data_IF_986964441208
#
_entry.id   IF_986964441208
#
_cell.length_a   1.000
_cell.length_b   1.000
_cell.length_c   1.000
_cell.angle_alpha   90.00
_cell.angle_beta   90.00
_cell.angle_gamma   90.00
#
_symmetry.space_group_name_H-M   'P 1'
#
loop_
_entity.id
_entity.type
_entity.pdbx_description
1 polymer ?
#
# COMPACT_ATOMS: atom_id res chain seq x y z
N UNK A 1 44.64 -34.87 31.75
CA UNK A 1 44.62 -35.73 30.62
C UNK A 1 43.66 -34.06 29.89
N UNK A 2 44.07 -34.70 28.15
CA UNK A 2 43.69 -33.19 27.71
C UNK A 2 42.72 -34.38 26.59
N UNK A 3 41.15 -34.68 27.22
CA UNK A 3 40.37 -34.53 26.31
C UNK A 3 40.48 -34.52 24.70
N UNK A 4 41.11 -34.82 23.90
CA UNK A 4 41.06 -34.58 22.56
C UNK A 4 39.46 -34.46 21.80
N UNK A 5 38.33 -33.80 21.91
CA UNK A 5 37.19 -34.09 21.17
C UNK A 5 37.56 -34.45 19.48
N UNK A 6 37.57 -35.78 19.59
CA UNK A 6 37.52 -36.56 18.24
C UNK A 6 35.87 -36.01 17.45
N UNK A 7 36.75 -34.48 17.00
CA UNK A 7 35.62 -33.30 16.01
C UNK A 7 35.60 -33.93 14.60
N UNK A 8 34.82 -34.97 14.98
CA UNK A 8 33.94 -35.97 13.58
C UNK A 8 33.63 -34.70 12.49
N UNK A 9 34.38 -34.32 11.44
CA UNK A 9 34.52 -32.98 10.30
C UNK A 9 33.73 -33.96 9.40
N UNK A 10 32.87 -33.35 9.30
CA UNK A 10 31.62 -33.84 7.99
C UNK A 10 32.32 -32.75 6.68
N UNK A 11 32.42 -33.72 5.48
CA UNK A 11 32.85 -32.63 4.72
C UNK A 11 31.39 -32.76 3.92
N UNK A 12 31.03 -31.25 3.56
CA UNK A 12 29.65 -31.45 2.63
C UNK A 12 30.17 -30.55 1.45
N UNK A 13 30.14 -31.40 0.04
CA UNK A 13 30.09 -30.92 -1.59
C UNK A 13 29.35 -29.75 -1.53
N UNK A 14 29.37 -28.34 -1.85
CA UNK A 14 28.70 -27.46 -2.56
C UNK A 14 29.32 -27.07 -3.97
N UNK A 15 28.37 -27.07 -4.77
CA UNK A 15 28.52 -26.26 -5.80
C UNK A 15 29.28 -24.98 -5.67
N UNK A 16 30.41 -24.39 -6.55
CA UNK A 16 30.99 -23.24 -6.26
C UNK A 16 30.39 -22.02 -6.18
N UNK A 17 29.52 -22.05 -7.05
CA UNK A 17 28.44 -20.98 -7.38
C UNK A 17 27.81 -20.43 -6.03
N UNK A 18 27.35 -21.78 -5.44
CA UNK A 18 26.72 -21.72 -4.12
C UNK A 18 27.45 -21.41 -2.67
N UNK A 19 28.68 -22.00 -3.22
CA UNK A 19 29.46 -21.74 -1.71
C UNK A 19 30.10 -20.35 -1.80
N UNK A 20 30.23 -19.27 -3.11
CA UNK A 20 30.56 -18.14 -3.13
C UNK A 20 29.66 -17.28 -2.31
N UNK A 21 28.45 -17.98 -2.31
CA UNK A 21 26.90 -16.75 -2.30
C UNK A 21 26.95 -17.04 -0.83
N UNK A 22 27.16 -18.05 -0.20
CA UNK A 22 27.44 -18.45 1.46
C UNK A 22 28.05 -17.64 1.96
N UNK A 23 29.51 -17.56 1.61
CA UNK A 23 30.16 -16.77 1.78
C UNK A 23 30.01 -14.94 2.03
N UNK A 24 29.23 -15.08 1.09
CA UNK A 24 29.21 -13.27 0.83
C UNK A 24 27.93 -12.66 1.89
N UNK A 25 26.93 -14.09 2.03
CA UNK A 25 25.96 -14.06 3.32
C UNK A 25 26.31 -13.73 4.37
N UNK A 26 27.29 -14.97 4.67
CA UNK A 26 28.42 -14.75 6.13
C UNK A 26 28.91 -13.33 5.92
N UNK A 27 29.30 -12.78 5.42
CA UNK A 27 30.41 -12.19 5.38
C UNK A 27 29.44 -10.57 5.42
N UNK A 28 28.21 -10.21 4.99
CA UNK A 28 27.50 -9.79 5.40
C UNK A 28 26.91 -9.23 6.95
N UNK A 29 26.83 -10.38 7.16
CA UNK A 29 26.32 -11.09 8.76
C UNK A 29 26.88 -10.80 9.84
N UNK A 30 28.30 -10.65 9.32
CA UNK A 30 29.58 -10.70 10.31
C UNK A 30 29.86 -11.88 11.04
N UNK A 31 29.64 -13.18 10.62
CA UNK A 31 30.10 -14.34 11.28
C UNK A 31 30.78 -15.37 10.12
N UNK A 32 31.44 -16.09 10.64
CA UNK A 32 32.19 -16.97 9.90
C UNK A 32 31.48 -18.31 9.51
N UNK A 33 32.05 -18.66 8.09
CA UNK A 33 31.15 -19.80 7.22
C UNK A 33 30.87 -20.94 8.65
N UNK A 34 31.91 -21.62 8.95
CA UNK A 34 31.61 -22.52 9.79
C UNK A 34 30.51 -22.74 10.83
N UNK A 35 30.64 -21.19 11.78
CA UNK A 35 29.23 -21.47 12.60
C UNK A 35 28.10 -21.28 12.30
N UNK A 36 27.86 -20.07 10.81
CA UNK A 36 26.33 -20.15 10.53
C UNK A 36 26.03 -21.87 9.32
N UNK A 37 27.00 -22.75 9.56
CA UNK A 37 26.40 -24.03 9.00
C UNK A 37 26.97 -25.01 9.88
N UNK A 38 27.32 -24.67 11.03
CA UNK A 38 26.59 -25.31 12.41
C UNK A 38 25.47 -25.03 13.13
N UNK A 39 25.18 -23.83 12.99
CA UNK A 39 23.75 -22.86 13.30
C UNK A 39 22.81 -23.66 12.44
N UNK A 40 23.32 -23.48 11.41
CA UNK A 40 21.95 -24.04 10.33
C UNK A 40 21.77 -25.48 10.40
N UNK A 41 23.01 -26.36 10.48
CA UNK A 41 22.68 -27.81 10.94
C UNK A 41 21.66 -28.38 11.54
N UNK A 42 21.98 -27.02 13.12
CA UNK A 42 21.31 -27.70 14.20
C UNK A 42 20.27 -27.33 14.24
N UNK A 43 19.71 -26.53 13.28
CA UNK A 43 18.36 -25.23 12.69
C UNK A 43 17.42 -26.61 12.44
N UNK A 44 18.25 -27.25 11.19
CA UNK A 44 17.78 -28.12 10.37
C UNK A 44 17.42 -29.68 11.35
N UNK A 45 17.97 -30.22 12.06
CA UNK A 45 17.94 -31.44 13.20
C UNK A 45 16.92 -31.29 13.77
N UNK A 46 16.89 -29.96 14.72
CA UNK A 46 15.76 -29.10 15.71
C UNK A 46 14.16 -29.44 15.19
N UNK A 47 14.15 -29.14 13.75
CA UNK A 47 13.03 -28.98 13.28
C UNK A 47 12.98 -29.83 12.26
N UNK A 48 13.48 -31.03 12.17
CA UNK A 48 12.86 -32.18 11.56
C UNK A 48 12.70 -31.59 9.64
N UNK A 49 13.58 -30.76 9.33
CA UNK A 49 13.68 -30.20 7.80
C UNK A 49 14.19 -31.52 6.85
N UNK A 50 13.24 -31.81 6.25
CA UNK A 50 13.07 -32.77 4.95
C UNK A 50 14.06 -31.66 4.08
N UNK A 51 15.58 -31.50 3.61
CA UNK A 51 16.27 -30.96 3.27
C UNK A 51 15.89 -31.21 1.51
N UNK A 52 15.35 -32.04 1.38
CA UNK A 52 14.64 -33.17 0.01
C UNK A 52 13.49 -32.58 -0.57
N UNK A 53 12.52 -32.28 0.72
CA UNK A 53 11.34 -31.56 0.86
C UNK A 53 10.85 -30.07 0.12
N UNK A 54 10.58 -30.07 -1.37
CA UNK A 54 10.37 -29.36 -1.66
C UNK A 54 9.62 -28.13 -1.63
N UNK A 55 8.48 -28.68 -0.53
CA UNK A 55 6.78 -28.30 -0.33
C UNK A 55 6.93 -28.02 1.12
N UNK A 56 7.94 -27.96 1.87
CA UNK A 56 8.26 -27.29 3.26
C UNK A 56 8.55 -26.26 2.99
N UNK A 57 7.97 -25.26 4.00
CA UNK A 57 8.65 -24.10 3.91
C UNK A 57 9.17 -23.54 5.25
N UNK A 58 10.24 -23.84 5.46
CA UNK A 58 11.19 -23.62 6.51
C UNK A 58 10.12 -22.23 7.66
N UNK A 59 9.63 -22.51 8.22
CA UNK A 59 8.99 -21.54 9.74
C UNK A 59 10.18 -21.64 10.59
N UNK A 60 10.58 -19.86 11.09
CA UNK A 60 11.58 -19.74 11.76
C UNK A 60 10.43 -19.01 13.03
N UNK A 61 10.55 -19.11 14.15
CA UNK A 61 9.52 -18.88 15.06
C UNK A 61 10.42 -17.23 15.15
N UNK A 62 9.82 -16.24 14.81
CA UNK A 62 9.62 -14.85 14.72
C UNK A 62 9.22 -14.30 16.17
N UNK A 63 10.71 -13.65 17.31
CA UNK A 63 10.61 -12.81 18.25
C UNK A 63 9.22 -12.51 18.64
N UNK A 64 8.31 -12.17 19.60
CA UNK A 64 7.63 -11.68 19.55
C UNK A 64 7.70 -10.02 19.86
N UNK A 65 8.83 -9.43 20.03
CA UNK A 65 9.31 -8.36 19.81
C UNK A 65 9.02 -7.70 18.52
N UNK A 66 9.72 -8.59 17.44
CA UNK A 66 10.03 -8.32 15.84
C UNK A 66 8.09 -8.52 15.66
N UNK A 67 7.66 -9.22 15.64
CA UNK A 67 6.23 -10.14 15.24
C UNK A 67 4.94 -8.53 16.05
N UNK A 68 5.51 -7.35 17.28
CA UNK A 68 5.08 -6.59 17.71
C UNK A 68 5.01 -5.37 16.38
N UNK A 69 6.62 -5.15 16.43
CA UNK A 69 6.62 -4.18 15.73
C UNK A 69 5.99 -4.55 14.65
N UNK A 70 6.47 -5.60 13.64
CA UNK A 70 5.82 -5.55 11.88
C UNK A 70 4.37 -5.49 12.25
N UNK A 71 3.32 -5.94 13.13
CA UNK A 71 1.75 -5.13 13.33
C UNK A 71 1.61 -3.65 13.55
N UNK A 72 2.96 -3.36 14.42
CA UNK A 72 2.71 -1.47 14.66
C UNK A 72 2.58 -1.16 13.12
N UNK A 73 3.66 -1.73 12.72
CA UNK A 73 4.28 -0.88 11.26
C UNK A 73 3.13 -1.36 10.19
N UNK A 74 2.10 -2.54 9.91
CA UNK A 74 1.12 -2.64 9.54
C UNK A 74 -0.19 -2.17 10.04
N UNK A 75 -0.66 -1.67 11.41
CA UNK A 75 -1.68 -0.91 11.94
C UNK A 75 -1.63 0.22 11.20
N UNK A 76 -0.12 0.92 11.29
CA UNK A 76 0.03 2.33 10.56
C UNK A 76 0.01 2.49 9.01
N UNK A 77 -0.07 1.71 8.41
CA UNK A 77 0.22 2.03 6.75
C UNK A 77 -1.53 1.95 6.69
N UNK A 78 -2.21 0.83 7.39
CA UNK A 78 -3.36 0.82 7.10
C UNK A 78 -4.12 2.44 7.32
N UNK A 79 -3.71 2.70 8.47
CA UNK A 79 -4.13 4.23 8.93
C UNK A 79 -4.02 5.47 7.94
N UNK A 80 -3.01 5.20 7.19
CA UNK A 80 -1.84 6.35 6.47
C UNK A 80 -2.67 5.70 5.05
N UNK A 81 -3.67 4.62 4.79
CA UNK A 81 -4.20 4.33 3.74
C UNK A 81 -5.50 4.91 4.02
N UNK A 82 -6.32 4.67 4.84
CA UNK A 82 -7.55 5.28 5.25
C UNK A 82 -7.39 7.20 4.94
N UNK A 83 -6.16 7.67 5.69
CA UNK A 83 -5.83 9.16 5.78
C UNK A 83 -6.24 9.51 4.45
N UNK A 84 -5.08 8.94 3.59
CA UNK A 84 -5.20 9.82 2.14
C UNK A 84 -6.19 9.04 1.29
N UNK A 85 -6.80 8.46 1.79
CA UNK A 85 -8.35 8.20 1.21
C UNK A 85 -9.54 9.22 1.46
N UNK A 86 -9.39 9.44 2.93
CA UNK A 86 -10.71 10.50 3.05
C UNK A 86 -10.23 11.78 2.80
N UNK A 87 -8.75 12.51 2.77
CA UNK A 87 -7.92 13.67 2.17
C UNK A 87 -8.40 13.27 0.19
N UNK A 88 -8.09 12.39 -0.48
CA UNK A 88 -8.65 12.41 -1.85
C UNK A 88 -10.18 12.60 -1.86
N UNK A 89 -11.26 12.01 -1.10
CA UNK A 89 -12.07 12.31 -1.21
C UNK A 89 -12.88 13.67 -0.59
N UNK A 90 -12.46 14.88 0.19
CA UNK A 90 -12.61 15.83 0.31
C UNK A 90 -11.86 16.98 -0.37
N UNK A 91 -10.92 16.48 -1.36
CA UNK A 91 -10.20 17.08 -2.13
C UNK A 91 -11.10 16.64 -3.77
N UNK A 92 -11.84 16.05 -3.79
CA UNK A 92 -12.70 15.93 -5.23
C UNK A 92 -14.16 15.98 -4.86
N UNK A 93 -14.73 16.58 -3.80
CA UNK A 93 -15.66 16.98 -3.36
C UNK A 93 -16.05 18.71 -3.62
N UNK A 94 -14.65 19.46 -3.42
CA UNK A 94 -14.82 20.86 -3.59
C UNK A 94 -14.93 20.84 -5.12
N UNK A 95 -14.13 20.62 -5.83
CA UNK A 95 -14.75 20.76 -7.28
C UNK A 95 -16.25 20.67 -7.63
N UNK A 96 -16.64 19.55 -7.40
CA UNK A 96 -18.32 19.05 -7.40
C UNK A 96 -19.33 19.51 -7.04
N UNK A 97 -19.10 20.48 -5.50
CA UNK A 97 -19.46 21.40 -4.94
C UNK A 97 -19.79 22.82 -5.96
N UNK A 98 -18.34 23.30 -6.01
CA UNK A 98 -18.36 24.41 -7.19
C UNK A 98 -19.01 24.11 -8.65
N UNK A 99 -19.01 23.01 -9.52
CA UNK A 99 -19.76 22.46 -10.14
C UNK A 99 -21.23 22.29 -10.11
N UNK A 100 -21.82 21.86 -9.32
CA UNK A 100 -23.50 21.77 -8.92
C UNK A 100 -23.68 23.11 -8.69
N UNK A 101 -23.11 24.22 -7.79
CA UNK A 101 -23.44 25.46 -7.46
C UNK A 101 -23.55 26.33 -8.91
N UNK A 102 -22.27 26.03 -9.42
CA UNK A 102 -22.67 26.82 -11.03
C UNK A 102 -23.87 26.10 -12.08
N UNK A 103 -24.13 25.13 -11.93
CA UNK A 103 -25.30 24.60 -12.71
C UNK A 103 -26.23 24.99 -12.04
N UNK A 104 -26.88 25.17 -10.82
CA UNK A 104 -27.72 25.62 -10.39
C UNK A 104 -27.67 27.23 -10.49
N UNK A 105 -27.00 27.82 -10.36
CA UNK A 105 -26.65 29.69 -10.53
C UNK A 105 -27.27 29.69 -12.37
N UNK A 106 -26.60 29.02 -13.86
CA UNK A 106 -27.28 28.98 -14.92
C UNK A 106 -28.41 28.37 -14.80
N UNK A 107 -29.19 27.53 -14.12
CA UNK A 107 -30.51 26.85 -14.42
C UNK A 107 -31.58 28.17 -14.10
N UNK A 108 -31.04 28.55 -12.67
CA UNK A 108 -32.00 29.88 -12.16
C UNK A 108 -31.89 31.30 -13.09
N UNK A 109 -30.79 31.56 -13.76
CA UNK A 109 -30.75 33.04 -14.76
C UNK A 109 -31.58 32.45 -16.02
N UNK A 110 -31.35 31.55 -16.55
CA UNK A 110 -32.40 31.31 -17.90
C UNK A 110 -33.82 31.09 -17.62
N UNK A 111 -33.70 30.60 -16.07
CA UNK A 111 -35.57 30.38 -16.01
C UNK A 111 -35.84 31.78 -15.49
N UNK A 112 -35.29 32.61 -14.98
CA UNK A 112 -35.45 34.40 -14.89
C UNK A 112 -35.62 34.87 -16.53
N UNK A 113 -35.05 34.74 -16.98
CA UNK A 113 -34.34 35.45 -18.84
C UNK A 113 -35.66 35.09 -19.49
N UNK A 114 -36.19 34.05 -19.20
CA UNK A 114 -37.97 33.24 -20.11
C UNK A 114 -38.57 33.36 -19.63
N UNK A 115 -38.73 34.50 -18.14
CA UNK A 115 -39.80 34.89 -17.50
C UNK A 115 -39.64 36.38 -17.99
N UNK A 116 -38.70 37.29 -17.52
CA UNK A 116 -38.67 38.19 -18.35
C UNK A 116 -39.18 38.88 -19.98
N UNK A 117 -38.47 37.63 -20.60
CA UNK A 117 -38.70 37.91 -22.24
C UNK A 117 -40.64 37.40 -22.52
N UNK A 118 -41.25 36.36 -21.84
CA UNK A 118 -42.76 36.65 -21.66
C UNK A 118 -43.53 37.26 -21.19
N UNK A 119 -42.99 38.32 -20.55
CA UNK A 119 -43.52 39.39 -19.80
C UNK A 119 -43.31 40.63 -20.64
N UNK A 120 -42.01 40.37 -21.34
CA UNK A 120 -42.35 41.96 -22.16
C UNK A 120 -42.50 41.69 -23.43
N UNK A 121 -42.73 40.81 -24.19
CA UNK A 121 -43.57 40.21 -24.80
C UNK A 121 -45.29 40.23 -24.90
N UNK A 122 -45.32 40.31 -23.88
CA UNK A 122 -46.46 40.10 -23.23
C UNK A 122 -47.57 41.80 -23.23
N UNK A 123 -47.07 42.50 -22.69
CA UNK A 123 -47.19 44.05 -22.58
C UNK A 123 -46.73 44.97 -23.92
N UNK A 124 -46.67 44.59 -25.50
CA UNK A 124 -46.60 45.00 -26.92
C UNK A 124 -48.05 45.18 -27.52
N UNK A 125 -48.84 44.14 -26.76
CA UNK A 125 -50.00 44.22 -27.47
C UNK A 125 -51.41 45.19 -27.07
N UNK A 126 -51.09 46.03 -26.72
CA UNK A 126 -51.91 46.92 -25.67
C UNK A 126 -51.83 48.51 -25.65
N UNK A 127 -51.98 48.75 -27.13
CA UNK A 127 -52.21 50.40 -26.78
C UNK A 127 -52.16 50.89 -28.28
N UNK A 128 -53.21 50.76 -29.77
CA UNK A 128 -53.54 51.84 -30.28
C UNK A 128 -54.29 52.37 -30.22
N UNK A 129 -54.88 53.34 -29.98
CA UNK A 129 -55.47 54.66 -29.88
C UNK A 129 -55.25 55.34 -30.60
N UNK A 130 -56.22 55.61 -32.18
CA UNK A 130 -55.25 56.89 -32.79
C UNK A 130 -55.63 58.59 -32.90
N UNK A 131 -54.75 58.96 -33.16
CA UNK A 131 -55.13 60.27 -33.25
C UNK A 131 -56.13 61.13 -34.17
N UNK A 132 -56.99 61.64 -33.92
CA UNK A 132 -57.58 61.98 -34.44
C UNK A 132 -57.78 63.35 -34.39
N UNK A 133 -57.87 64.33 -35.27
CA UNK A 133 -57.61 65.67 -36.01
C UNK A 133 -58.33 67.09 -34.59
#
# INVERSE_FOLDING_TARGET
MQEKANIQTSTLRVPKNILEEIKIYCRKAGKPVGEWVETAWKFIEKNDFDIYDKETTPFLPVPPDIEKERNQVEALCMLMSEFITAQKQIQLLAPELIAKTAEEKVRAEMKSEEQTKRRSSKSNNGHSVPLTQ
#
